data_IF_643927261080
#
_entry.id   IF_643927261080
#
_cell.length_a   1.000
_cell.length_b   1.000
_cell.length_c   1.000
_cell.angle_alpha   90.00
_cell.angle_beta   90.00
_cell.angle_gamma   90.00
#
_symmetry.space_group_name_H-M   'P 1'
#
loop_
_entity.id
_entity.type
_entity.pdbx_description
1 polymer ?
#
# COMPACT_ATOMS: atom_id res chain seq x y z
N UNK A 1 27.11 34.83 14.77
CA UNK A 1 26.64 34.15 14.08
C UNK A 1 27.41 34.64 12.82
N UNK A 2 27.95 34.05 11.93
CA UNK A 2 28.58 34.42 11.30
C UNK A 2 27.69 34.71 9.25
N UNK A 3 28.33 35.74 8.70
CA UNK A 3 27.12 35.90 7.69
C UNK A 3 26.89 35.33 6.43
N UNK A 4 28.32 33.86 6.67
CA UNK A 4 28.64 32.70 5.97
C UNK A 4 27.47 31.18 6.46
N UNK A 5 27.43 31.71 7.15
CA UNK A 5 26.16 30.52 8.06
C UNK A 5 24.65 31.34 7.69
N UNK A 6 24.39 32.73 8.03
CA UNK A 6 22.77 32.95 7.59
C UNK A 6 22.92 32.65 5.87
N UNK A 7 23.51 32.82 4.99
CA UNK A 7 23.46 32.92 3.65
C UNK A 7 23.67 31.81 2.88
N UNK A 8 24.08 30.08 3.76
CA UNK A 8 23.90 28.95 3.45
C UNK A 8 22.72 28.77 4.46
N UNK A 9 21.94 29.30 5.23
CA UNK A 9 21.02 28.82 5.49
C UNK A 9 19.54 29.38 4.59
N UNK A 10 19.69 30.45 4.07
CA UNK A 10 19.04 31.21 3.04
C UNK A 10 18.96 30.15 1.70
N UNK A 11 20.06 30.47 1.10
CA UNK A 11 20.36 28.96 -0.09
C UNK A 11 20.07 27.54 0.18
N UNK A 12 19.85 27.15 1.49
CA UNK A 12 19.17 25.49 1.79
C UNK A 12 17.43 25.78 1.75
N UNK A 13 17.28 27.20 2.31
CA UNK A 13 15.51 27.20 2.07
C UNK A 13 14.98 27.85 0.65
N UNK A 14 16.22 28.44 0.22
CA UNK A 14 15.38 28.67 -1.44
C UNK A 14 15.41 27.68 -1.88
N UNK A 15 16.55 26.37 -1.96
CA UNK A 15 16.61 25.62 -2.82
C UNK A 15 15.56 24.13 -1.87
N UNK A 16 15.25 24.24 -0.63
CA UNK A 16 13.70 23.06 -0.53
C UNK A 16 12.46 24.06 -0.63
N UNK A 17 12.66 25.56 -0.66
CA UNK A 17 11.24 25.71 -1.44
C UNK A 17 11.18 25.89 -2.80
N UNK A 18 12.19 25.86 -4.08
CA UNK A 18 12.24 25.13 -5.27
C UNK A 18 11.73 24.06 -5.19
N UNK A 19 12.22 23.14 -4.65
CA UNK A 19 11.89 21.75 -4.74
C UNK A 19 10.01 21.40 -4.09
N UNK A 20 9.94 22.19 -3.39
CA UNK A 20 8.77 21.99 -2.73
C UNK A 20 7.68 22.74 -3.93
N UNK A 21 7.96 23.89 -4.93
CA UNK A 21 7.23 24.64 -5.65
C UNK A 21 7.30 23.60 -7.24
N UNK A 22 8.33 22.85 -7.35
CA UNK A 22 8.24 21.72 -8.19
C UNK A 22 7.39 20.01 -8.32
N UNK A 23 7.13 20.25 -7.00
CA UNK A 23 6.38 18.93 -6.62
C UNK A 23 4.47 19.14 -6.62
N UNK A 24 4.49 19.97 -8.00
CA UNK A 24 2.94 19.49 -8.29
C UNK A 24 3.44 18.27 -8.95
N UNK A 25 3.34 17.19 -9.41
CA UNK A 25 3.03 16.08 -9.57
C UNK A 25 2.03 16.20 -10.94
N UNK A 26 2.17 15.77 -12.11
CA UNK A 26 1.02 16.04 -13.07
C UNK A 26 -0.24 15.10 -13.41
N UNK A 27 -1.23 15.52 -12.63
CA UNK A 27 -2.30 14.80 -12.55
C UNK A 27 -2.60 13.73 -13.65
N UNK A 28 -2.38 13.85 -14.84
CA UNK A 28 -2.03 12.96 -15.54
C UNK A 28 -1.11 11.30 -15.78
N UNK A 29 0.23 12.15 -15.18
CA UNK A 29 1.02 11.20 -14.90
C UNK A 29 0.91 10.36 -13.55
N UNK A 30 0.07 10.88 -12.19
CA UNK A 30 -0.65 10.18 -11.15
C UNK A 30 -1.87 9.41 -11.41
N UNK A 31 -2.98 9.66 -12.29
CA UNK A 31 -3.74 8.66 -12.43
C UNK A 31 -3.38 7.95 -13.62
N UNK A 32 -2.21 8.14 -14.56
CA UNK A 32 -1.00 6.68 -15.49
C UNK A 32 -0.49 5.89 -14.13
N UNK A 33 0.09 6.70 -12.90
CA UNK A 33 0.87 5.45 -12.30
C UNK A 33 -0.29 5.16 -11.29
N UNK A 34 -1.36 5.43 -10.74
CA UNK A 34 -2.70 4.85 -10.60
C UNK A 34 -3.26 3.82 -10.83
N UNK A 35 -3.42 3.91 -12.04
CA UNK A 35 -3.71 2.79 -13.22
C UNK A 35 -3.08 1.47 -12.97
N UNK A 36 -1.64 1.45 -13.42
CA UNK A 36 -0.30 0.87 -12.85
C UNK A 36 -0.15 0.14 -11.99
N UNK A 37 -0.56 1.07 -10.59
CA UNK A 37 -0.48 0.71 -9.50
C UNK A 37 -1.44 -0.72 -8.90
N UNK A 38 -2.59 -0.06 -9.59
CA UNK A 38 -3.99 -0.78 -9.29
C UNK A 38 -3.77 -2.46 -10.40
N UNK A 39 -3.79 -2.55 -11.37
CA UNK A 39 -3.51 -2.87 -11.98
C UNK A 39 -2.56 -4.45 -11.76
N UNK A 40 -0.93 -3.35 -11.21
CA UNK A 40 -0.18 -4.53 -10.71
C UNK A 40 -0.71 -5.16 -9.31
N UNK A 41 -1.34 -4.40 -8.39
CA UNK A 41 -1.95 -5.01 -6.86
C UNK A 41 -3.02 -6.07 -7.41
N UNK A 42 -3.81 -6.01 -8.52
CA UNK A 42 -5.18 -7.18 -8.90
C UNK A 42 -4.15 -7.86 -9.48
N UNK A 43 -3.31 -8.59 -10.15
CA UNK A 43 -2.58 -9.23 -10.75
C UNK A 43 -1.75 -10.15 -9.34
N UNK A 44 -1.49 -9.45 -8.62
CA UNK A 44 -0.56 -10.00 -7.14
C UNK A 44 -1.23 -10.56 -6.71
N UNK A 45 -2.86 -9.45 -5.69
CA UNK A 45 -3.81 -10.11 -5.28
C UNK A 45 -4.10 -11.46 -5.55
N UNK A 46 -4.64 -11.66 -7.04
CA UNK A 46 -5.11 -12.61 -7.53
C UNK A 46 -4.28 -13.70 -7.72
N UNK A 47 -2.98 -13.98 -7.47
CA UNK A 47 -1.79 -14.88 -7.26
C UNK A 47 -1.86 -15.27 -6.06
N UNK A 48 -1.35 -14.29 -5.18
CA UNK A 48 -1.48 -14.91 -3.52
C UNK A 48 -3.04 -15.63 -3.33
N UNK A 49 -4.12 -15.03 -3.85
CA UNK A 49 -5.00 -15.57 -3.75
C UNK A 49 -5.34 -17.12 -4.10
N UNK A 50 -5.01 -17.55 -5.11
CA UNK A 50 -4.81 -19.20 -6.01
C UNK A 50 -3.49 -19.97 -5.11
N UNK A 51 -2.47 -19.21 -5.27
CA UNK A 51 -1.39 -19.92 -4.93
C UNK A 51 -0.83 -20.25 -3.24
N UNK A 52 -1.34 -19.33 -2.33
CA UNK A 52 -0.95 -18.92 -1.18
C UNK A 52 -1.70 -18.78 0.08
N UNK A 53 -2.79 -18.26 -0.13
CA UNK A 53 -3.95 -17.81 0.77
C UNK A 53 -4.21 -19.16 1.21
N UNK A 54 -4.94 -18.78 2.13
CA UNK A 54 -5.50 -19.98 3.08
C UNK A 54 -7.08 -19.55 3.05
N UNK A 55 -8.09 -20.29 3.12
CA UNK A 55 -9.13 -20.08 3.35
C UNK A 55 -9.63 -18.74 4.49
N UNK A 56 -9.54 -18.99 5.30
CA UNK A 56 -9.38 -18.00 6.38
C UNK A 56 -9.43 -16.63 6.10
N UNK A 57 -8.19 -16.33 5.17
CA UNK A 57 -7.37 -15.22 5.35
C UNK A 57 -8.01 -15.00 3.55
N UNK A 58 -8.83 -16.08 3.09
CA UNK A 58 -9.67 -15.31 1.72
C UNK A 58 -11.23 -14.57 2.59
N UNK A 59 -11.46 -15.20 3.57
CA UNK A 59 -12.85 -15.09 4.00
C UNK A 59 -12.00 -13.86 4.62
N UNK A 60 -11.24 -13.65 5.74
CA UNK A 60 -11.12 -12.31 6.23
C UNK A 60 -11.04 -11.24 5.45
N UNK A 61 -10.37 -11.29 3.90
CA UNK A 61 -10.23 -10.11 3.20
C UNK A 61 -11.40 -9.89 2.84
N UNK A 62 -12.61 -11.07 2.14
CA UNK A 62 -13.93 -10.56 1.54
C UNK A 62 -14.77 -9.72 2.87
N UNK A 63 -14.52 -10.01 4.03
CA UNK A 63 -15.49 -9.34 4.56
C UNK A 63 -15.10 -8.09 4.87
N UNK A 64 -13.57 -8.21 4.57
CA UNK A 64 -13.25 -6.69 4.96
C UNK A 64 -13.12 -5.70 3.83
N UNK A 65 -13.23 -5.82 2.37
CA UNK A 65 -13.59 -5.35 1.25
C UNK A 65 -15.51 -5.18 1.38
N UNK A 66 -16.07 -5.94 1.90
CA UNK A 66 -17.40 -5.78 2.19
C UNK A 66 -18.15 -4.37 3.04
N UNK A 67 -16.90 -4.17 3.91
CA UNK A 67 -17.53 -3.24 5.47
C UNK A 67 -17.51 -1.80 4.76
N UNK A 68 -18.80 -0.89 4.65
CA UNK A 68 -19.19 0.74 4.55
C UNK A 68 -18.11 1.24 4.85
N UNK A 69 -17.30 1.43 5.28
CA UNK A 69 -15.93 1.79 5.91
C UNK A 69 -15.11 1.97 4.20
N UNK A 70 -14.97 0.87 3.68
CA UNK A 70 -14.36 0.38 3.07
C UNK A 70 -13.20 -0.12 3.46
N UNK A 71 -11.98 -0.72 2.28
CA UNK A 71 -11.03 -1.29 3.13
C UNK A 71 -9.96 -0.70 4.01
N UNK A 72 -10.10 0.28 4.66
CA UNK A 72 -9.61 1.23 5.52
C UNK A 72 -10.53 2.68 5.62
N UNK A 73 -10.14 2.45 7.69
CA UNK A 73 -10.76 3.72 8.17
C UNK A 73 -9.97 4.83 7.86
N UNK A 74 -10.26 5.96 7.78
CA UNK A 74 -9.49 7.89 7.91
C UNK A 74 -8.77 7.33 8.75
N UNK A 75 -9.28 6.90 10.29
CA UNK A 75 -8.07 6.78 11.22
C UNK A 75 -6.55 5.58 11.08
N UNK A 76 -7.35 4.38 10.36
CA UNK A 76 -6.31 3.63 10.26
C UNK A 76 -5.36 3.96 9.46
N UNK A 77 -5.73 5.01 7.77
CA UNK A 77 -4.87 5.65 7.06
C UNK A 77 -4.09 6.96 7.91
N UNK A 78 -4.52 7.23 8.48
CA UNK A 78 -3.69 8.69 9.65
C UNK A 78 -2.84 8.29 10.55
N UNK A 79 -2.91 6.59 10.88
CA UNK A 79 -2.08 6.05 11.69
C UNK A 79 -0.87 5.43 10.90
N UNK A 80 -0.88 4.63 9.71
CA UNK A 80 -0.18 4.70 8.87
C UNK A 80 1.11 5.60 8.36
N UNK A 81 0.20 6.47 8.17
CA UNK A 81 0.78 8.42 7.79
C UNK A 81 1.90 8.04 9.12
N UNK A 82 0.90 8.35 10.29
CA UNK A 82 2.12 9.01 11.11
C UNK A 82 3.06 7.83 11.51
N UNK A 83 3.15 6.87 11.04
CA UNK A 83 4.00 5.66 11.75
C UNK A 83 5.12 5.76 10.35
N UNK A 84 6.35 6.06 11.05
CA UNK A 84 7.62 5.70 10.66
C UNK A 84 8.10 4.03 10.37
N UNK A 85 8.13 3.40 9.16
CA UNK A 85 8.19 2.40 9.20
C UNK A 85 6.89 1.34 8.63
N UNK A 86 5.20 1.83 9.06
CA UNK A 86 4.31 1.19 8.75
C UNK A 86 3.93 1.63 7.10
N UNK A 87 3.41 0.80 6.29
CA UNK A 87 2.52 0.77 5.18
C UNK A 87 1.19 0.60 5.37
N UNK A 88 0.34 0.96 4.24
CA UNK A 88 -1.43 0.28 3.78
C UNK A 88 -0.79 -0.63 4.12
N UNK A 89 -0.17 -1.40 2.76
CA UNK A 89 -0.40 -2.83 2.45
C UNK A 89 0.33 -3.99 3.18
N UNK A 90 0.87 -3.30 4.39
CA UNK A 90 1.36 -3.97 5.11
C UNK A 90 0.50 -4.17 6.80
N UNK A 91 -0.09 -3.35 6.85
CA UNK A 91 -1.20 -3.09 7.60
C UNK A 91 -2.52 -4.15 6.90
N UNK A 92 -2.96 -4.50 5.81
CA UNK A 92 -3.68 -4.65 5.31
C UNK A 92 -3.30 -6.18 5.35
N UNK A 93 -2.09 -7.00 5.17
CA UNK A 93 -1.29 -8.12 5.43
C UNK A 93 -1.76 -8.53 6.61
N UNK A 94 -1.41 -7.88 7.87
CA UNK A 94 -1.20 -7.99 8.63
C UNK A 94 -3.05 -8.36 9.84
N UNK A 95 -3.67 -7.89 8.95
CA UNK A 95 -5.48 -7.82 9.40
C UNK A 95 -5.88 -8.98 8.81
N UNK A 96 -5.23 -9.78 7.74
CA UNK A 96 -6.28 -10.57 7.42
C UNK A 96 -4.81 -12.08 7.54
N UNK A 97 -3.91 -11.96 7.63
CA UNK A 97 -3.15 -13.21 7.87
C UNK A 97 -3.89 -13.99 9.48
N UNK A 98 -3.56 -15.26 8.95
CA UNK A 98 -3.85 -16.02 10.10
C UNK A 98 -3.26 -16.03 11.52
N UNK A 99 -1.99 -15.89 10.81
CA UNK A 99 -0.96 -15.73 12.02
C UNK A 99 -0.68 -14.05 12.68
N UNK A 100 -0.23 -13.87 13.83
CA UNK A 100 0.05 -12.60 13.97
C UNK A 100 1.57 -12.32 13.58
N UNK A 101 1.19 -11.44 12.53
CA UNK A 101 2.16 -10.28 12.13
C UNK A 101 2.73 -9.29 12.24
N UNK A 102 4.08 -9.07 12.64
CA UNK A 102 4.80 -7.81 13.10
C UNK A 102 4.78 -7.02 11.74
N UNK A 103 5.32 -5.50 11.96
CA UNK A 103 5.84 -4.57 10.80
C UNK A 103 6.47 -5.16 9.77
N UNK A 104 7.73 -6.02 10.68
CA UNK A 104 9.15 -6.76 9.80
C UNK A 104 8.68 -7.83 8.40
N UNK A 105 7.81 -8.32 9.64
CA UNK A 105 7.38 -9.87 8.54
C UNK A 105 6.16 -9.19 7.37
N UNK A 106 5.48 -8.49 7.51
CA UNK A 106 5.09 -7.75 6.99
C UNK A 106 5.27 -6.72 5.60
N UNK A 107 6.84 -6.11 5.99
CA UNK A 107 7.65 -6.20 5.18
C UNK A 107 7.91 -6.88 3.79
N UNK A 108 8.52 -8.16 4.77
CA UNK A 108 9.41 -9.19 4.04
C UNK A 108 8.24 -9.52 3.44
N UNK A 109 7.24 -9.56 3.64
CA UNK A 109 6.26 -10.47 2.95
C UNK A 109 5.94 -9.91 1.75
N UNK A 110 6.10 -8.39 1.60
CA UNK A 110 5.80 -7.82 0.07
C UNK A 110 7.18 -7.75 -0.22
N UNK A 111 8.21 -7.35 0.32
CA UNK A 111 9.59 -7.30 -0.51
C UNK A 111 10.13 -8.75 -1.52
N UNK A 112 9.63 -9.91 -0.93
CA UNK A 112 9.87 -11.25 -1.58
C UNK A 112 9.32 -11.24 -3.17
N UNK A 113 7.42 -10.87 -3.08
CA UNK A 113 6.76 -10.76 -3.99
C UNK A 113 6.70 -9.89 -5.34
N UNK A 114 7.28 -8.83 -4.80
CA UNK A 114 7.99 -7.48 -5.41
C UNK A 114 9.36 -7.79 -6.38
N UNK A 115 10.31 -8.40 -6.15
CA UNK A 115 11.77 -8.69 -6.36
C UNK A 115 12.49 -7.21 -6.58
N UNK A 116 11.60 -6.55 -6.08
CA UNK A 116 12.12 -4.82 -5.60
C UNK A 116 12.90 -4.52 -4.52
N UNK A 117 13.74 -3.39 -4.57
CA UNK A 117 14.52 -2.88 -3.34
C UNK A 117 13.53 -2.02 -2.66
N UNK A 118 13.81 -2.59 -1.38
CA UNK A 118 12.63 -2.21 0.19
C UNK A 118 12.27 -0.12 -0.42
N UNK A 119 13.13 0.68 -0.54
CA UNK A 119 12.87 1.33 -1.33
C UNK A 119 12.13 1.53 -1.71
N UNK A 120 12.00 1.08 -3.06
CA UNK A 120 11.23 1.36 -4.08
C UNK A 120 9.52 0.82 -3.83
N UNK A 121 9.23 -0.32 -3.11
CA UNK A 121 8.58 -1.58 -2.67
C UNK A 121 7.76 -0.45 -1.94
N UNK A 122 8.19 0.56 -1.10
CA UNK A 122 7.54 1.52 0.07
C UNK A 122 6.76 2.30 -0.14
N UNK A 123 7.06 2.91 -1.36
CA UNK A 123 5.91 3.51 -2.19
C UNK A 123 4.77 3.37 -2.28
N UNK A 124 4.87 2.06 -3.52
CA UNK A 124 3.93 1.10 -4.39
C UNK A 124 2.87 0.57 -2.48
N UNK A 125 3.82 0.07 -1.73
CA UNK A 125 3.09 -0.51 -0.20
C UNK A 125 2.37 0.79 0.57
N UNK A 126 2.65 1.99 -0.08
CA UNK A 126 1.41 2.93 0.83
C UNK A 126 0.39 3.50 -0.32
N UNK A 127 0.86 2.64 -1.76
CA UNK A 127 -0.35 3.33 -2.60
C UNK A 127 -1.67 2.62 -2.66
N UNK A 128 -2.84 3.88 -2.34
CA UNK A 128 -3.93 2.94 -2.04
C UNK A 128 -4.20 2.27 -3.21
N UNK A 129 -4.24 3.07 -4.58
CA UNK A 129 -4.69 2.02 -5.86
C UNK A 129 -3.90 0.43 -5.82
N UNK A 130 -2.65 0.62 -5.49
CA UNK A 130 -2.09 -0.97 -5.49
C UNK A 130 -2.78 -1.50 -4.72
N UNK A 131 -3.09 -0.99 -3.12
CA UNK A 131 -3.53 -2.20 -2.25
C UNK A 131 -4.83 -2.51 -2.25
N UNK A 132 -5.94 -1.34 -2.61
CA UNK A 132 -6.98 -1.89 -3.90
C UNK A 132 -7.00 -3.08 -4.93
N UNK A 133 -6.11 -2.30 -6.03
CA UNK A 133 -5.88 -3.38 -6.75
C UNK A 133 -6.12 -4.61 -6.42
N UNK A 134 -5.26 -4.72 -5.47
CA UNK A 134 -4.66 -6.34 -4.46
C UNK A 134 -6.02 -7.21 -3.84
N UNK A 135 -6.56 -6.11 -2.86
CA UNK A 135 -7.71 -6.43 -2.25
C UNK A 135 -8.71 -7.01 -3.05
N UNK A 136 -9.23 -6.47 -4.24
CA UNK A 136 -9.82 -6.54 -5.34
C UNK A 136 -9.46 -7.82 -6.13
N UNK A 137 -8.31 -8.09 -6.88
CA UNK A 137 -7.71 -9.37 -7.31
C UNK A 137 -7.85 -10.49 -6.33
N UNK A 138 -7.73 -10.23 -5.28
CA UNK A 138 -7.91 -11.62 -4.23
C UNK A 138 -9.70 -11.87 -3.88
N UNK A 139 -10.20 -10.92 -3.31
CA UNK A 139 -11.55 -10.37 -3.55
C UNK A 139 -13.07 -11.33 -4.72
N UNK A 140 -12.42 -10.99 -6.11
CA UNK A 140 -12.41 -11.97 -6.70
C UNK A 140 -12.30 -13.48 -6.87
N UNK A 141 -11.31 -13.80 -6.08
CA UNK A 141 -11.20 -15.22 -6.36
C UNK A 141 -12.37 -15.93 -5.23
N UNK A 142 -11.93 -15.02 -4.26
CA UNK A 142 -13.03 -15.31 -2.72
C UNK A 142 -14.18 -15.65 -3.58
N UNK A 143 -14.90 -14.45 -3.66
CA UNK A 143 -16.56 -14.45 -4.85
C UNK A 143 -16.58 -16.24 -5.18
N UNK A 144 -15.69 -16.59 -5.92
CA UNK A 144 -15.63 -17.28 -6.62
C UNK A 144 -15.74 -18.91 -5.97
N UNK A 145 -15.21 -18.90 -4.66
CA UNK A 145 -15.08 -19.84 -3.73
C UNK A 145 -16.66 -19.91 -3.24
N UNK A 146 -16.71 -18.62 -3.04
CA UNK A 146 -18.34 -18.61 -1.97
C UNK A 146 -19.36 -19.32 -2.66
N UNK A 147 -19.00 -18.60 -4.26
CA UNK A 147 -20.52 -19.53 -5.33
C UNK A 147 -19.93 -20.90 -5.26
N UNK A 148 -18.81 -21.01 -5.21
CA UNK A 148 -18.81 -23.18 -5.12
C UNK A 148 -18.63 -23.62 -3.98
N UNK A 149 -19.13 -23.09 -3.09
CA UNK A 149 -19.84 -23.51 -1.81
C UNK A 149 -20.90 -23.28 -1.38
N UNK A 150 -21.94 -22.28 -1.81
CA UNK A 150 -23.09 -22.13 -1.70
C UNK A 150 -23.55 -21.50 -0.69
N UNK A 151 -22.91 -20.35 -0.36
CA UNK A 151 -22.74 -19.50 0.78
C UNK A 151 -23.12 -17.78 0.58
#
# INVERSE_FOLDING_TARGET
MDDEARRRLIERLAASREAGANAWEDPAEKATRDVAANRWGRELGRRWAIEEASYEELRRLGERCDRPDGLFRRSEIAEVEMTQGATLAGRLIRQVSREPMDAGQAARFWAWRQGMPASASRLLLNSRSFVVGFAAGAAAVWERVRQELGD
#
